data_IF_599589127747
#
_entry.id   IF_599589127747
#
_cell.length_a   1.000
_cell.length_b   1.000
_cell.length_c   1.000
_cell.angle_alpha   90.00
_cell.angle_beta   90.00
_cell.angle_gamma   90.00
#
_symmetry.space_group_name_H-M   'P 1'
#
loop_
_entity.id
_entity.type
_entity.pdbx_description
1 polymer ?
#
# COMPACT_ATOMS: atom_id res chain seq x y z
N UNK A 1 -17.97 2.89 11.20
CA UNK A 1 -18.60 3.71 9.75
C UNK A 1 -19.70 3.34 8.87
N UNK A 2 -20.48 4.09 8.77
CA UNK A 2 -21.59 2.99 7.52
C UNK A 2 -20.52 3.22 6.29
N UNK A 3 -20.84 2.01 5.52
CA UNK A 3 -19.92 2.12 3.66
C UNK A 3 -19.82 3.28 3.22
N UNK A 4 -21.14 4.02 3.17
CA UNK A 4 -20.92 5.43 2.53
C UNK A 4 -19.90 6.16 2.55
N UNK A 5 -19.19 6.55 4.17
CA UNK A 5 -18.04 7.23 4.03
C UNK A 5 -16.92 6.98 3.98
N UNK A 6 -16.97 5.41 3.68
CA UNK A 6 -15.51 4.44 3.38
C UNK A 6 -15.57 5.10 1.75
N UNK A 7 -16.18 5.01 1.23
CA UNK A 7 -16.41 5.66 -0.45
C UNK A 7 -15.69 6.97 -0.47
N UNK A 8 -16.34 7.80 0.36
CA UNK A 8 -15.56 9.40 0.06
C UNK A 8 -14.45 9.31 0.78
N UNK A 9 -13.96 8.53 1.99
CA UNK A 9 -13.05 8.36 2.48
C UNK A 9 -11.64 8.06 1.53
N UNK A 10 -12.09 6.54 0.58
CA UNK A 10 -11.34 6.12 -0.69
C UNK A 10 -10.13 7.21 -1.50
N UNK A 11 -10.90 7.89 -2.25
CA UNK A 11 -10.23 9.01 -3.20
C UNK A 11 -9.22 10.10 -2.01
N UNK A 12 -9.35 9.99 -1.05
CA UNK A 12 -8.97 11.19 -0.05
C UNK A 12 -7.37 10.32 0.39
N UNK A 13 -7.77 9.30 0.86
CA UNK A 13 -7.05 8.65 2.02
C UNK A 13 -6.09 7.73 0.82
N UNK A 14 -6.61 7.21 -0.57
CA UNK A 14 -5.21 7.08 -1.44
C UNK A 14 -4.66 7.95 -2.19
N UNK A 15 -4.83 8.89 -2.34
CA UNK A 15 -3.96 9.84 -2.44
C UNK A 15 -3.29 10.74 -1.30
N UNK A 16 -3.16 10.02 -0.29
CA UNK A 16 -2.66 10.20 1.21
C UNK A 16 -1.35 9.26 0.82
N UNK A 17 -1.92 7.82 0.91
CA UNK A 17 -1.00 6.62 0.65
C UNK A 17 -0.10 6.98 -0.45
N UNK A 18 -0.37 7.48 -1.50
CA UNK A 18 -0.03 7.45 -2.63
C UNK A 18 1.62 8.59 -1.91
N UNK A 19 0.93 9.58 -1.78
CA UNK A 19 2.07 10.95 -1.35
C UNK A 19 2.99 10.15 -0.15
N UNK A 20 2.55 9.10 0.68
CA UNK A 20 4.11 8.82 1.43
C UNK A 20 4.64 7.60 1.16
N UNK A 21 4.04 6.52 0.09
CA UNK A 21 4.43 5.12 -0.62
C UNK A 21 5.40 5.77 -1.41
N UNK A 22 5.20 6.42 -2.55
CA UNK A 22 6.17 7.25 -3.34
C UNK A 22 7.37 7.40 -3.21
N UNK A 23 7.74 8.78 -2.27
CA UNK A 23 9.05 8.60 -1.85
C UNK A 23 9.87 7.64 -1.52
N UNK A 24 9.42 7.06 -0.33
CA UNK A 24 10.03 5.10 -0.49
C UNK A 24 9.95 4.14 -1.16
N UNK A 25 9.17 4.42 -2.19
CA UNK A 25 9.61 3.72 -3.63
C UNK A 25 10.39 4.22 -4.54
N UNK A 26 10.97 5.65 -4.53
CA UNK A 26 11.67 5.92 -5.56
C UNK A 26 13.42 6.32 -5.02
N UNK A 27 13.33 5.91 -3.27
CA UNK A 27 14.40 6.23 -3.06
C UNK A 27 15.14 4.15 -3.28
N UNK A 28 13.96 3.13 -2.36
CA UNK A 28 14.05 1.90 -2.31
C UNK A 28 14.18 1.01 -3.70
N UNK A 29 13.29 1.35 -4.39
CA UNK A 29 13.67 0.31 -5.88
C UNK A 29 14.53 0.65 -6.28
N UNK A 30 15.27 -0.23 -7.12
CA UNK A 30 16.41 -0.51 -7.65
C UNK A 30 16.75 0.62 -8.83
N UNK A 31 17.88 1.14 -8.57
CA UNK A 31 18.23 1.85 -9.96
C UNK A 31 18.04 1.75 -11.20
N UNK A 32 18.23 0.43 -11.17
CA UNK A 32 17.40 0.18 -12.88
C UNK A 32 16.28 -0.09 -13.56
N UNK A 33 15.23 -0.02 -12.56
CA UNK A 33 13.77 1.05 -12.67
C UNK A 33 13.50 2.20 -12.99
N UNK A 34 13.20 2.61 -14.35
CA UNK A 34 13.34 3.96 -14.34
C UNK A 34 12.78 4.59 -13.62
N UNK A 35 12.90 6.20 -13.37
CA UNK A 35 12.10 7.17 -12.88
C UNK A 35 10.59 7.12 -13.09
N UNK A 36 9.96 7.04 -14.36
CA UNK A 36 8.59 6.72 -14.38
C UNK A 36 7.62 5.66 -14.21
N UNK A 37 8.45 4.55 -14.11
CA UNK A 37 8.39 2.94 -13.34
C UNK A 37 8.43 3.15 -12.51
N UNK A 38 8.74 4.12 -10.96
CA UNK A 38 9.07 3.94 -9.79
C UNK A 38 7.72 4.72 -9.42
N UNK A 39 7.44 5.72 -9.86
CA UNK A 39 6.50 6.51 -9.72
C UNK A 39 4.68 5.99 -9.79
N UNK A 40 4.74 5.02 -11.17
CA UNK A 40 3.55 4.65 -11.38
C UNK A 40 3.75 3.24 -10.88
N UNK A 41 4.59 2.65 -9.84
CA UNK A 41 4.28 1.93 -9.22
C UNK A 41 3.76 2.25 -7.86
N UNK A 42 3.98 3.44 -7.20
CA UNK A 42 3.74 3.99 -6.27
C UNK A 42 1.98 4.58 -6.73
N UNK A 43 1.62 4.72 -7.42
CA UNK A 43 0.17 5.08 -7.86
C UNK A 43 -0.68 3.40 -7.94
N UNK A 44 -0.20 2.32 -9.05
CA UNK A 44 -0.79 1.45 -9.79
C UNK A 44 -0.44 0.69 -8.62
N UNK A 45 0.35 0.05 -7.86
CA UNK A 45 0.31 -1.23 -6.91
C UNK A 45 -0.85 -0.44 -5.62
N UNK A 46 -1.07 0.62 -4.99
CA UNK A 46 -1.68 0.55 -4.04
C UNK A 46 -3.52 1.05 -4.97
N UNK A 47 -3.54 1.28 -5.71
CA UNK A 47 -4.68 1.73 -6.79
C UNK A 47 -5.23 -0.12 -6.80
N UNK A 48 -4.58 -1.23 -6.81
CA UNK A 48 -4.68 -2.35 -6.93
C UNK A 48 -5.40 -2.93 -5.37
N UNK A 49 -4.36 -2.36 -4.36
CA UNK A 49 -4.76 -2.88 -2.88
C UNK A 49 -5.31 -1.73 -1.99
N UNK A 50 -5.48 -1.05 -2.01
CA UNK A 50 -5.90 0.12 -1.12
C UNK A 50 -7.41 0.17 -1.66
N UNK A 51 -8.25 -0.12 -2.61
CA UNK A 51 -9.95 -0.50 -2.17
C UNK A 51 -10.50 -1.68 -1.41
N UNK A 52 -9.46 -3.20 -1.64
CA UNK A 52 -9.51 -3.67 -0.83
C UNK A 52 -9.35 -3.60 0.91
N UNK A 53 -8.63 -3.12 1.06
CA UNK A 53 -8.20 -2.89 2.54
C UNK A 53 -9.21 -1.18 3.19
N UNK A 54 -9.39 -0.52 2.50
CA UNK A 54 -10.66 0.01 3.01
C UNK A 54 -11.89 -0.33 2.80
N UNK A 55 -12.49 -1.16 1.79
CA UNK A 55 -14.12 -1.68 1.30
C UNK A 55 -13.87 -2.71 1.54
N UNK A 56 -13.09 -4.03 1.36
CA UNK A 56 -13.56 -5.32 1.48
C UNK A 56 -13.44 -5.45 2.59
N UNK A 57 -11.79 -5.37 3.21
CA UNK A 57 -11.81 -5.49 4.77
C UNK A 57 -12.66 -5.39 6.19
N UNK A 58 -12.74 -4.21 5.26
CA UNK A 58 -13.79 -3.68 6.89
C UNK A 58 -14.94 -4.18 6.60
N UNK A 59 -16.02 -4.74 5.76
CA UNK A 59 -16.91 -5.21 5.17
C UNK A 59 -16.75 -7.09 6.05
N UNK A 60 -16.04 -7.79 5.66
CA UNK A 60 -15.40 -8.94 6.28
C UNK A 60 -15.12 -8.99 7.43
N UNK A 61 -14.24 -7.78 8.05
CA UNK A 61 -14.05 -7.87 9.46
C UNK A 61 -15.24 -6.59 10.39
N UNK A 62 -16.42 -7.08 9.65
CA UNK A 62 -17.49 -6.35 10.42
C UNK A 62 -17.87 -6.55 11.56
N UNK A 63 -18.17 -5.96 12.91
CA UNK A 63 -18.08 -6.81 14.21
C UNK A 63 -17.13 -7.47 14.99
N UNK A 64 -15.47 -7.28 13.89
CA UNK A 64 -14.43 -8.21 14.77
C UNK A 64 -13.70 -7.13 15.59
N UNK A 65 -12.68 -7.62 15.75
CA UNK A 65 -10.80 -6.94 16.43
C UNK A 65 -10.55 -5.98 15.44
N UNK A 66 -10.77 -4.71 16.12
CA UNK A 66 -9.43 -3.85 15.04
C UNK A 66 -8.18 -3.92 14.95
N UNK A 67 -7.32 -4.91 15.86
CA UNK A 67 -6.23 -5.50 15.64
C UNK A 67 -6.11 -6.72 14.84
N UNK A 68 -7.17 -7.64 14.42
CA UNK A 68 -7.13 -8.56 13.90
C UNK A 68 -7.44 -8.11 12.14
N UNK A 69 -8.47 -6.79 12.22
CA UNK A 69 -8.44 -6.25 10.44
C UNK A 69 -7.23 -5.36 10.40
N UNK A 70 -6.57 -5.29 10.86
CA UNK A 70 -4.99 -3.93 11.15
C UNK A 70 -3.77 -4.96 10.88
N UNK A 71 -3.59 -6.15 11.57
CA UNK A 71 -2.82 -7.35 11.57
C UNK A 71 -3.33 -8.39 9.81
N UNK A 72 -4.19 -8.59 9.18
CA UNK A 72 -4.58 -8.88 7.78
C UNK A 72 -4.68 -7.63 6.79
N UNK A 73 -4.85 -6.60 7.30
CA UNK A 73 -4.21 -5.27 6.19
C UNK A 73 -2.77 -5.09 6.39
N UNK A 74 -2.18 -5.20 6.84
CA UNK A 74 -0.22 -4.95 7.00
C UNK A 74 0.14 -6.27 6.80
N UNK A 75 -0.40 -7.50 6.32
CA UNK A 75 -0.27 -8.50 6.02
C UNK A 75 -0.07 -8.62 4.59
N UNK A 76 -1.39 -8.46 3.97
CA UNK A 76 -2.04 -8.59 3.12
C UNK A 76 -1.85 -7.93 1.84
N UNK A 77 -1.78 -6.41 2.42
CA UNK A 77 -1.05 -5.14 1.43
C UNK A 77 0.34 -5.34 0.52
N UNK A 78 0.97 -5.60 1.39
CA UNK A 78 2.47 -5.80 1.10
C UNK A 78 2.89 -7.27 0.08
N UNK A 79 2.11 -7.97 0.59
CA UNK A 79 2.54 -9.67 -0.17
C UNK A 79 1.58 -9.22 -1.28
N UNK A 80 0.44 -8.59 -1.96
CA UNK A 80 -0.23 -8.67 -2.77
C UNK A 80 0.45 -7.55 -3.73
N UNK A 81 1.01 -6.42 -3.32
CA UNK A 81 1.89 -4.94 -3.64
C UNK A 81 3.12 -6.18 -4.34
N UNK A 82 3.54 -6.78 -3.56
CA UNK A 82 4.97 -7.78 -3.92
C UNK A 82 4.99 -8.63 -5.48
N UNK A 83 3.68 -9.57 -5.17
CA UNK A 83 2.95 -10.08 -6.21
C UNK A 83 2.95 -9.37 -7.52
N UNK A 84 2.21 -8.30 -7.42
CA UNK A 84 1.80 -7.56 -8.20
C UNK A 84 3.03 -6.65 -9.17
N UNK A 85 4.46 -6.00 -8.47
CA UNK A 85 5.14 -5.62 -9.10
C UNK A 85 6.11 -7.00 -9.66
N UNK A 86 5.99 -8.24 -9.12
CA UNK A 86 6.61 -9.24 -9.38
C UNK A 86 6.59 -9.48 -11.21
N UNK A 87 5.22 -9.69 -10.98
CA UNK A 87 3.89 -9.68 -11.92
C UNK A 87 4.05 -9.11 -13.30
N UNK A 88 4.31 -8.01 -13.04
CA UNK A 88 4.85 -6.68 -13.51
C UNK A 88 6.55 -6.64 -14.84
N UNK A 89 7.53 -7.72 -13.33
CA UNK A 89 8.96 -7.13 -14.18
C UNK A 89 9.05 -8.60 -14.35
N UNK A 90 8.78 -9.67 -13.89
CA UNK A 90 9.61 -10.79 -14.14
C UNK A 90 10.19 -11.38 -15.60
N UNK A 91 9.57 -10.69 -16.44
CA UNK A 91 9.79 -11.19 -18.18
C UNK A 91 10.55 -9.72 -18.70
N UNK A 92 11.13 -9.10 -18.17
CA UNK A 92 11.86 -7.86 -18.31
C UNK A 92 13.13 -8.08 -18.14
N UNK A 93 13.78 -8.87 -17.73
CA UNK A 93 15.24 -9.40 -17.40
C UNK A 93 15.87 -8.20 -16.99
N UNK A 94 15.02 -6.74 -16.52
CA UNK A 94 16.05 -5.78 -16.21
C UNK A 94 16.60 -6.46 -14.34
N UNK A 95 15.88 -6.96 -13.73
CA UNK A 95 16.67 -6.70 -12.58
C UNK A 95 17.27 -8.25 -11.91
N UNK A 96 17.94 -8.36 -11.21
CA UNK A 96 18.66 -9.54 -10.71
C UNK A 96 18.21 -9.84 -9.45
N UNK A 97 18.59 -11.03 -8.98
CA UNK A 97 18.09 -11.06 -7.75
C UNK A 97 18.35 -10.34 -6.59
N UNK A 98 19.71 -9.72 -6.41
CA UNK A 98 19.33 -8.38 -5.07
C UNK A 98 18.63 -7.52 -5.60
N UNK A 99 18.28 -7.02 -6.87
CA UNK A 99 17.74 -6.47 -7.18
C UNK A 99 16.25 -6.20 -6.90
N UNK A 100 15.67 -7.55 -6.69
CA UNK A 100 14.08 -7.77 -6.77
C UNK A 100 14.06 -8.19 -4.76
N UNK A 101 15.07 -8.75 -4.10
CA UNK A 101 14.96 -8.54 -3.43
C UNK A 101 14.92 -7.22 -2.01
N UNK A 102 15.80 -6.22 -3.12
CA UNK A 102 15.75 -4.66 -2.45
C UNK A 102 14.12 -3.92 -2.86
N UNK A 103 13.95 -4.88 -3.66
CA UNK A 103 12.44 -3.87 -4.55
C UNK A 103 11.87 -4.34 -3.54
N UNK A 104 11.65 -5.68 -2.82
CA UNK A 104 10.24 -5.99 -1.90
C UNK A 104 10.56 -5.68 -0.87
N UNK A 105 11.65 -5.61 -0.13
CA UNK A 105 11.88 -4.56 1.26
C UNK A 105 11.26 -3.18 0.96
N UNK A 106 11.67 -2.72 -0.29
CA UNK A 106 11.03 -1.05 -0.37
C UNK A 106 9.51 -1.23 -0.38
N UNK A 107 9.17 -2.17 -0.99
CA UNK A 107 7.33 -2.23 -1.54
C UNK A 107 7.33 -2.46 0.40
N UNK A 108 7.63 -3.28 1.14
CA UNK A 108 7.32 -3.94 2.36
C UNK A 108 7.43 -2.34 3.17
N UNK A 109 8.74 -1.84 3.50
CA UNK A 109 8.37 0.02 3.99
C UNK A 109 7.81 0.15 3.71
N UNK A 110 7.60 0.99 2.55
CA UNK A 110 6.29 1.49 1.62
C UNK A 110 4.91 2.00 1.94
N UNK A 111 4.58 0.40 2.10
CA UNK A 111 2.91 -0.55 3.07
C UNK A 111 3.48 0.07 4.74
N UNK A 112 4.23 -0.07 5.13
CA UNK A 112 4.09 -0.11 6.75
C UNK A 112 4.44 1.55 7.09
N UNK A 113 5.08 2.09 6.19
CA UNK A 113 5.31 3.47 6.36
C UNK A 113 4.10 4.44 6.22
N UNK A 114 2.91 3.89 5.30
CA UNK A 114 1.39 4.27 5.07
C UNK A 114 0.61 4.02 6.27
N UNK A 115 0.44 3.16 6.42
CA UNK A 115 -0.03 2.33 7.51
C UNK A 115 0.07 3.15 8.64
N UNK A 116 1.88 3.28 8.93
CA UNK A 116 2.32 3.68 10.39
C UNK A 116 1.50 5.48 10.43
N UNK A 117 1.88 5.79 9.35
CA UNK A 117 1.34 7.18 9.21
C UNK A 117 0.02 7.78 9.24
N UNK A 118 -0.97 6.39 8.63
CA UNK A 118 -2.26 6.48 8.53
C UNK A 118 -3.24 6.11 10.42
N UNK A 119 -2.05 5.37 10.88
CA UNK A 119 -2.45 5.65 12.40
C UNK A 119 -2.24 6.45 13.60
N UNK A 120 -0.88 7.24 12.77
CA UNK A 120 -0.96 8.26 13.78
C UNK A 120 -2.17 9.66 13.39
N UNK A 121 -2.18 9.19 11.87
CA UNK A 121 -3.50 10.53 11.68
C UNK A 121 -4.45 10.51 12.13
N UNK A 122 -5.15 8.83 12.51
CA UNK A 122 -6.59 8.69 12.75
C UNK A 122 -6.60 8.65 14.47
N UNK A 123 -4.81 8.99 15.29
CA UNK A 123 -4.96 8.92 16.31
C UNK A 123 -5.41 10.36 16.71
N UNK A 124 -4.64 11.27 16.13
CA UNK A 124 -5.13 12.82 15.95
C UNK A 124 -6.59 13.43 15.38
N UNK A 125 -7.07 12.46 15.41
CA UNK A 125 -8.63 12.78 15.00
C UNK A 125 -8.29 12.82 13.77
N UNK A 126 -7.96 12.84 12.47
CA UNK A 126 -8.18 13.49 10.81
C UNK A 126 -8.64 12.05 10.84
N UNK A 127 -10.44 12.11 10.16
CA UNK A 127 -10.84 11.49 9.40
C UNK A 127 -10.95 10.27 9.97
N UNK A 128 -10.90 10.37 11.50
CA UNK A 128 -11.65 8.93 12.48
C UNK A 128 -11.87 7.76 11.99
N UNK A 129 -10.92 6.89 10.90
CA UNK A 129 -11.27 5.53 10.50
C UNK A 129 -10.82 4.92 11.85
N UNK A 130 -11.83 4.40 12.51
CA UNK A 130 -12.52 3.12 13.39
C UNK A 130 -11.81 3.70 14.34
#
# INVERSE_FOLDING_TARGET
MPLSELWKFLPIGYLFTILIETPVLLVGLSPKVTFKQRLWCGAWLTACTYPIVILVLPAIFFGESRALYLAVAETSAPVAECILFWMAFRGRDVLETGDWIRCFVAIVLANLASFGLGEVVNYVGWFGLF
#
